data_IF_095920856623
#
_entry.id   IF_095920856623
#
_cell.length_a   1.000
_cell.length_b   1.000
_cell.length_c   1.000
_cell.angle_alpha   90.00
_cell.angle_beta   90.00
_cell.angle_gamma   90.00
#
_symmetry.space_group_name_H-M   'P 1'
#
loop_
_entity.id
_entity.type
_entity.pdbx_description
1 polymer ?
#
# COMPACT_ATOMS: atom_id res chain seq x y z
N UNK A 1 0.21 10.04 -12.40
CA UNK A 1 -0.94 9.19 -12.54
C UNK A 1 -1.00 7.76 -12.92
N UNK A 2 -1.25 8.42 -14.16
CA UNK A 2 -1.53 6.89 -15.58
C UNK A 2 -0.28 5.95 -15.10
N UNK A 3 0.70 6.44 -15.35
CA UNK A 3 2.35 5.20 -15.19
C UNK A 3 1.74 4.06 -13.92
N UNK A 4 1.15 5.00 -13.23
CA UNK A 4 1.20 4.34 -11.74
C UNK A 4 0.43 3.56 -11.33
N UNK A 5 -0.83 3.71 -12.30
CA UNK A 5 -1.84 3.06 -11.75
C UNK A 5 -2.02 1.57 -12.93
N UNK A 6 -1.70 2.23 -14.42
CA UNK A 6 -1.30 1.68 -15.74
C UNK A 6 -0.74 0.31 -15.67
N UNK A 7 0.88 0.40 -15.41
CA UNK A 7 1.66 0.11 -15.25
C UNK A 7 2.20 -0.46 -13.85
N UNK A 8 2.09 0.03 -12.82
CA UNK A 8 2.88 0.09 -11.91
C UNK A 8 1.92 -1.83 -10.85
N UNK A 9 0.36 -0.77 -10.37
CA UNK A 9 -0.31 -1.35 -9.99
C UNK A 9 -0.92 -2.59 -10.50
N UNK A 10 -0.76 -2.44 -12.30
CA UNK A 10 -1.52 -3.74 -13.13
C UNK A 10 -0.54 -4.65 -12.93
N UNK A 11 0.80 -4.55 -12.86
CA UNK A 11 1.91 -5.31 -12.64
C UNK A 11 1.82 -5.93 -11.77
N UNK A 12 1.85 -5.63 -10.17
CA UNK A 12 1.43 -5.95 -9.11
C UNK A 12 0.03 -7.51 -9.28
N UNK A 13 -0.84 -6.68 -10.14
CA UNK A 13 -2.32 -7.25 -10.23
C UNK A 13 -1.96 -8.77 -11.07
N UNK A 14 -1.61 -8.44 -12.41
CA UNK A 14 -0.73 -9.83 -12.52
C UNK A 14 -0.09 -10.40 -12.41
N UNK A 15 1.26 -10.49 -11.68
CA UNK A 15 2.08 -11.03 -10.91
C UNK A 15 1.02 -12.15 -10.08
N UNK A 16 0.64 -11.40 -9.10
CA UNK A 16 -0.20 -11.99 -7.62
C UNK A 16 -1.04 -13.34 -8.71
N UNK A 17 -1.68 -13.10 -9.56
CA UNK A 17 -2.40 -14.02 -10.23
C UNK A 17 -2.02 -15.33 -10.76
N UNK A 18 -0.55 -14.69 -11.01
CA UNK A 18 0.16 -16.30 -12.01
C UNK A 18 0.94 -16.71 -10.57
N UNK A 19 0.85 -15.98 -9.39
CA UNK A 19 1.89 -16.80 -8.33
C UNK A 19 0.58 -17.53 -7.55
N UNK A 20 -0.55 -16.78 -7.51
CA UNK A 20 -2.02 -17.59 -6.77
C UNK A 20 -1.78 -19.42 -7.68
N UNK A 21 -2.37 -18.95 -8.78
CA UNK A 21 -2.42 -20.36 -9.98
C UNK A 21 -0.75 -21.18 -9.91
N UNK A 22 -0.09 -20.86 -9.82
CA UNK A 22 1.36 -21.53 -8.99
C UNK A 22 1.28 -22.36 -7.89
N UNK A 23 0.78 -21.26 -7.09
CA UNK A 23 0.34 -21.97 -5.63
C UNK A 23 -0.48 -22.88 -5.52
N UNK A 24 -1.70 -22.85 -6.30
CA UNK A 24 -2.53 -24.03 -6.72
C UNK A 24 -2.69 -25.00 -6.45
N UNK A 25 -1.39 -25.04 -7.83
CA UNK A 25 -1.07 -26.10 -8.42
C UNK A 25 0.13 -26.66 -7.68
N UNK A 26 1.27 -26.11 -7.03
CA UNK A 26 1.99 -26.43 -5.57
C UNK A 26 1.11 -27.32 -4.89
N UNK A 27 0.05 -26.90 -4.08
CA UNK A 27 -0.84 -27.62 -3.24
C UNK A 27 -1.35 -28.78 -3.76
N UNK A 28 -1.75 -29.08 -5.11
CA UNK A 28 -2.45 -30.32 -5.38
C UNK A 28 -1.33 -31.26 -5.54
N UNK A 29 0.07 -30.67 -5.94
CA UNK A 29 0.64 -31.72 -5.91
C UNK A 29 1.77 -32.15 -4.67
N UNK A 30 0.92 -31.26 -3.22
CA UNK A 30 1.68 -31.23 -1.84
C UNK A 30 3.25 -31.19 -2.61
N UNK A 31 3.97 -29.97 -3.51
CA UNK A 31 5.03 -29.39 -2.70
C UNK A 31 5.30 -28.73 -2.15
N UNK A 32 6.02 -28.86 -1.03
CA UNK A 32 6.40 -28.08 0.20
C UNK A 32 7.62 -27.26 -0.69
N UNK A 33 8.50 -27.79 -1.12
CA UNK A 33 9.15 -26.41 -1.50
C UNK A 33 9.11 -25.54 -2.60
N UNK A 34 7.88 -25.72 -3.76
CA UNK A 34 7.53 -24.80 -4.68
C UNK A 34 6.30 -23.84 -3.75
N UNK A 35 5.98 -24.06 -2.77
CA UNK A 35 5.39 -23.74 -1.84
C UNK A 35 5.88 -22.24 -1.28
N UNK A 36 7.07 -22.91 -0.61
CA UNK A 36 8.02 -22.05 0.54
C UNK A 36 8.64 -21.07 -0.87
N UNK A 37 9.15 -21.52 -1.99
CA UNK A 37 9.82 -20.84 -3.39
C UNK A 37 8.60 -19.01 -3.20
N UNK A 38 7.41 -19.49 -3.51
CA UNK A 38 6.18 -18.69 -3.81
C UNK A 38 6.19 -17.63 -2.88
N UNK A 39 6.56 -17.95 -1.56
CA UNK A 39 6.47 -17.24 -0.27
C UNK A 39 6.26 -15.46 -0.91
N UNK A 40 7.66 -15.19 -1.24
CA UNK A 40 8.27 -13.95 -1.13
C UNK A 40 7.58 -13.49 -2.72
N UNK A 41 7.00 -13.99 -3.49
CA UNK A 41 6.54 -13.36 -4.42
C UNK A 41 5.27 -12.93 -4.75
N UNK A 42 4.26 -13.78 -3.34
CA UNK A 42 3.08 -13.40 -2.73
C UNK A 42 3.45 -12.66 -2.18
N UNK A 43 3.74 -12.20 -1.18
CA UNK A 43 3.50 -11.24 -0.30
C UNK A 43 4.12 -9.64 -1.37
N UNK A 44 5.01 -9.70 -2.22
CA UNK A 44 5.39 -8.62 -2.37
C UNK A 44 4.52 -8.29 -3.55
N UNK A 45 3.38 -9.13 -4.27
CA UNK A 45 2.61 -8.76 -5.40
C UNK A 45 1.05 -8.42 -4.69
N UNK A 46 0.69 -9.30 -3.45
CA UNK A 46 -0.35 -9.18 -2.92
C UNK A 46 -0.29 -7.57 -1.60
N UNK A 47 0.66 -7.36 -1.17
CA UNK A 47 1.20 -5.94 -0.47
C UNK A 47 1.42 -4.85 -1.42
N UNK A 48 1.71 -5.37 -2.80
CA UNK A 48 1.72 -4.30 -4.05
C UNK A 48 0.21 -3.89 -4.23
N UNK A 49 -0.66 -4.84 -4.49
CA UNK A 49 -1.73 -4.63 -4.90
C UNK A 49 -2.82 -4.23 -3.67
N UNK A 50 -2.72 -4.69 -2.71
CA UNK A 50 -3.85 -3.94 -1.83
C UNK A 50 -2.86 -2.43 -0.97
N UNK A 51 -1.74 -2.19 -1.43
CA UNK A 51 -1.80 -1.04 -0.74
C UNK A 51 -1.56 0.37 -1.50
N UNK A 52 -1.77 -0.06 -3.30
CA UNK A 52 -2.52 0.62 -4.45
C UNK A 52 -3.68 1.01 -4.56
N UNK A 53 -4.41 0.02 -3.70
CA UNK A 53 -5.89 -0.34 -3.61
C UNK A 53 -6.51 0.72 -2.99
N UNK A 54 -5.72 0.61 -1.37
CA UNK A 54 -5.91 1.48 -0.57
C UNK A 54 -5.42 3.18 -0.96
N UNK A 55 -4.33 3.55 -1.71
CA UNK A 55 -3.87 4.89 -1.99
C UNK A 55 -4.90 4.93 -2.86
N UNK A 56 -5.00 4.48 -4.12
CA UNK A 56 -6.20 5.28 -4.78
C UNK A 56 -7.75 5.54 -4.35
N UNK A 57 -8.03 5.26 -3.26
CA UNK A 57 -9.22 5.08 -2.48
C UNK A 57 -8.93 6.62 -1.13
N UNK A 58 -7.75 6.82 -1.02
CA UNK A 58 -7.53 7.89 -0.38
C UNK A 58 -6.79 8.78 -1.35
N UNK A 59 -7.05 9.00 -2.21
CA UNK A 59 -6.74 10.52 -3.18
C UNK A 59 -7.98 11.52 -3.28
N UNK A 60 -7.95 12.62 -3.16
CA UNK A 60 -9.50 13.20 -3.43
C UNK A 60 -8.25 14.77 -4.22
N UNK A 61 -9.28 15.67 -4.94
CA UNK A 61 -8.91 17.00 -5.35
C UNK A 61 -7.90 17.42 -4.52
N UNK A 62 -6.95 18.50 -4.78
CA UNK A 62 -5.86 19.40 -3.98
C UNK A 62 -6.89 20.14 -2.77
N UNK A 63 -7.37 20.20 -2.51
CA UNK A 63 -8.60 21.52 -1.80
C UNK A 63 -8.19 20.73 -0.34
N UNK A 64 -7.53 19.83 -0.13
CA UNK A 64 -7.87 19.34 1.46
C UNK A 64 -6.87 18.89 2.29
N UNK A 65 -5.51 19.66 2.29
CA UNK A 65 -4.15 19.75 3.07
C UNK A 65 -3.44 18.92 4.12
N UNK A 66 -2.69 18.67 4.42
CA UNK A 66 -1.04 18.06 5.00
C UNK A 66 0.21 18.20 4.62
N UNK A 67 0.99 17.28 5.95
CA UNK A 67 2.30 17.00 6.32
C UNK A 67 3.51 16.25 6.05
N UNK A 68 4.73 16.17 6.66
CA UNK A 68 5.88 15.20 5.95
C UNK A 68 6.04 13.72 6.82
N UNK A 69 7.04 12.97 6.04
CA UNK A 69 7.35 11.50 5.54
C UNK A 69 8.85 10.41 5.25
N UNK A 70 8.74 9.68 5.55
CA UNK A 70 10.29 8.62 6.05
C UNK A 70 11.36 9.36 4.30
N UNK A 71 12.82 8.44 4.77
CA UNK A 71 13.58 8.51 3.84
C UNK A 71 13.42 6.88 3.39
N UNK A 72 13.34 6.33 2.50
CA UNK A 72 13.81 5.12 1.56
C UNK A 72 12.69 4.37 0.80
N UNK A 73 12.62 3.25 -0.32
CA UNK A 73 11.56 2.84 -0.95
C UNK A 73 10.44 2.01 0.20
N UNK A 74 9.15 2.25 0.18
CA UNK A 74 8.20 1.67 1.13
C UNK A 74 6.39 2.59 1.50
N UNK A 75 6.57 2.50 2.89
CA UNK A 75 5.11 3.05 2.64
C UNK A 75 4.94 3.86 4.22
N UNK A 76 4.38 4.83 3.96
CA UNK A 76 3.75 5.58 5.36
C UNK A 76 2.14 5.18 6.04
N UNK A 77 1.72 5.18 6.69
CA UNK A 77 0.83 4.37 7.34
C UNK A 77 -0.14 5.27 8.59
N UNK A 78 -1.67 6.13 8.37
CA UNK A 78 -2.44 6.05 9.32
C UNK A 78 -3.07 4.89 9.87
N UNK A 79 -2.59 4.26 10.76
CA UNK A 79 -3.66 2.31 10.79
C UNK A 79 -4.41 2.73 12.49
N UNK A 80 -5.58 2.09 12.42
CA UNK A 80 -5.97 1.77 13.58
C UNK A 80 -5.79 0.31 14.31
N UNK A 81 -5.30 0.35 15.43
CA UNK A 81 -4.85 -1.08 16.33
C UNK A 81 -6.09 -1.27 16.71
N UNK A 82 -7.07 -2.82 16.51
CA UNK A 82 -8.22 -3.15 16.85
C UNK A 82 -7.57 -3.94 18.58
N UNK A 83 -6.62 -4.05 18.97
CA UNK A 83 -6.12 -4.41 20.00
C UNK A 83 -5.45 -3.80 21.48
N UNK A 84 -5.15 -2.48 20.85
CA UNK A 84 -5.33 -1.14 22.00
C UNK A 84 -6.08 -0.18 21.69
N UNK A 85 -7.29 -0.38 20.42
CA UNK A 85 -8.45 0.57 20.25
C UNK A 85 -7.46 2.06 20.18
N UNK A 86 -6.71 2.38 19.47
CA UNK A 86 -5.95 3.60 19.26
C UNK A 86 -5.18 3.67 17.73
N UNK A 87 -5.10 5.35 17.19
CA UNK A 87 -4.84 5.63 16.29
C UNK A 87 -2.79 5.09 16.40
N UNK A 88 -2.38 4.63 15.31
CA UNK A 88 -0.61 4.50 15.43
C UNK A 88 -0.38 4.84 13.79
N UNK A 89 0.84 5.61 13.72
CA UNK A 89 1.72 5.67 12.95
C UNK A 89 2.42 4.47 12.72
N UNK A 90 2.21 3.87 11.14
CA UNK A 90 3.02 2.61 10.86
C UNK A 90 4.14 2.89 9.50
N UNK A 91 5.21 1.95 9.75
CA UNK A 91 5.92 2.48 8.25
C UNK A 91 6.42 0.93 7.66
N UNK A 92 5.80 0.89 6.49
CA UNK A 92 6.10 -0.67 5.75
C UNK A 92 7.23 -0.27 4.73
N UNK A 93 7.88 -1.56 4.99
CA UNK A 93 9.51 -1.66 3.67
C UNK A 93 8.79 -2.50 2.73
N UNK A 94 8.95 -2.00 1.43
CA UNK A 94 9.06 -2.22 0.03
C UNK A 94 7.14 -2.47 -0.36
N UNK A 95 6.54 -3.63 -0.56
CA UNK A 95 5.69 -3.66 -0.83
C UNK A 95 4.67 -4.49 0.62
N UNK A 96 5.40 -4.46 2.02
CA UNK A 96 4.99 -5.38 2.72
C UNK A 96 3.74 -4.85 3.21
N UNK A 97 2.10 -5.42 3.55
CA UNK A 97 1.13 -4.82 3.69
C UNK A 97 0.94 -4.74 5.55
N UNK A 98 0.10 -3.85 5.72
CA UNK A 98 -0.22 -4.20 7.05
C UNK A 98 -1.30 -5.18 7.06
N UNK A 99 -0.86 -6.17 7.99
CA UNK A 99 -1.00 -7.00 8.35
C UNK A 99 -1.26 -7.52 9.81
N UNK A 100 -2.62 -8.33 10.33
CA UNK A 100 -2.79 -8.33 11.57
C UNK A 100 -3.98 -7.68 12.11
N UNK A 101 -3.91 -7.23 13.52
CA UNK A 101 -4.98 -6.70 14.77
C UNK A 101 -4.63 -4.94 13.63
N UNK A 102 -3.84 -4.48 12.87
CA UNK A 102 -3.62 -3.32 12.37
C UNK A 102 -5.10 -2.95 11.10
N UNK A 103 -5.90 -2.30 11.15
CA UNK A 103 -6.13 -1.69 9.78
C UNK A 103 -5.61 -0.52 8.98
N UNK A 104 -5.17 -0.55 7.72
CA UNK A 104 -4.90 0.66 7.48
C UNK A 104 -6.00 1.57 6.91
N UNK A 105 -5.92 2.85 7.13
CA UNK A 105 -6.92 4.12 7.05
C UNK A 105 -6.36 4.88 6.24
N UNK A 106 -4.90 5.10 5.77
CA UNK A 106 -4.32 6.13 4.91
C UNK A 106 -3.21 6.10 4.98
N UNK A 107 -2.75 5.67 3.43
CA UNK A 107 -1.83 4.73 2.99
C UNK A 107 -0.52 6.26 1.78
N UNK A 108 0.53 6.34 2.33
CA UNK A 108 1.37 6.93 1.39
C UNK A 108 2.46 6.30 0.95
N UNK A 109 2.30 6.53 -0.92
CA UNK A 109 3.77 5.52 -1.61
C UNK A 109 4.61 6.44 -1.71
N UNK A 110 6.02 5.63 -0.92
CA UNK A 110 7.42 6.69 -0.54
C UNK A 110 8.11 5.90 -1.73
N UNK A 111 7.89 5.31 -2.46
CA UNK A 111 8.35 4.60 -3.81
C UNK A 111 8.76 5.89 -4.51
N UNK A 112 9.82 5.41 -5.14
CA UNK A 112 10.86 6.83 -6.34
C UNK A 112 9.63 6.48 -7.44
N UNK A 113 8.79 5.89 -7.65
CA UNK A 113 8.07 5.73 -9.01
C UNK A 113 6.76 6.49 -9.05
N UNK A 114 6.61 6.65 -7.48
CA UNK A 114 5.22 7.63 -7.05
C UNK A 114 5.55 9.23 -7.33
N UNK A 115 6.77 9.49 -7.23
CA UNK A 115 7.07 11.05 -7.05
C UNK A 115 8.03 11.21 -8.02
N UNK A 116 8.90 10.95 -8.74
CA UNK A 116 9.99 10.84 -9.22
C UNK A 116 9.80 11.51 -10.63
N UNK A 117 8.73 11.52 -10.88
CA UNK A 117 8.46 12.07 -12.62
C UNK A 117 7.92 13.67 -12.60
N UNK A 118 7.26 14.11 -10.96
CA UNK A 118 7.14 15.18 -10.90
C UNK A 118 8.17 15.89 -10.15
N UNK A 119 8.62 15.70 -8.84
CA UNK A 119 9.52 15.93 -7.93
C UNK A 119 10.93 15.60 -8.32
N UNK A 120 11.03 14.78 -8.95
CA UNK A 120 12.57 14.33 -8.94
C UNK A 120 12.93 13.83 -7.66
N UNK A 121 14.34 14.61 -7.24
CA UNK A 121 14.94 13.65 -6.17
C UNK A 121 14.22 14.62 -4.65
N UNK A 122 13.25 15.43 -5.15
CA UNK A 122 12.77 16.15 -3.71
C UNK A 122 11.44 16.04 -3.06
N UNK A 123 11.49 14.87 -2.66
CA UNK A 123 10.75 13.85 -2.01
C UNK A 123 9.63 14.73 -0.75
N UNK A 124 10.48 15.58 0.63
CA UNK A 124 10.06 16.45 0.93
C UNK A 124 8.67 17.18 0.16
N UNK A 125 8.93 18.17 -1.47
CA UNK A 125 7.74 18.36 -1.74
C UNK A 125 6.66 17.69 -2.35
N UNK A 126 7.53 16.48 -2.60
CA UNK A 126 6.08 15.46 -3.14
C UNK A 126 4.93 15.42 -1.50
N UNK A 127 6.01 15.35 -0.41
CA UNK A 127 5.27 14.61 1.03
C UNK A 127 4.58 15.60 1.68
N UNK A 128 4.88 17.13 0.49
CA UNK A 128 3.82 18.62 1.48
C UNK A 128 2.80 18.26 0.63
N UNK A 129 3.17 17.67 -0.91
CA UNK A 129 1.50 18.32 -1.91
C UNK A 129 1.21 17.29 -1.53
N UNK A 130 1.06 16.13 -1.14
CA UNK A 130 0.45 14.87 -0.56
C UNK A 130 -1.15 15.00 -0.28
N UNK A 131 -1.26 15.68 0.76
CA UNK A 131 -2.10 15.70 1.73
C UNK A 131 -3.31 16.86 0.92
N UNK A 132 -3.00 17.23 -0.03
CA UNK A 132 -3.89 18.60 -0.97
C UNK A 132 -4.92 17.67 -1.44
N UNK A 133 -4.60 16.47 -1.90
CA UNK A 133 -4.94 15.10 -2.03
C UNK A 133 -5.93 14.00 -1.37
N UNK A 134 -5.58 14.36 -0.41
CA UNK A 134 -6.16 13.52 0.58
C UNK A 134 -8.12 13.15 0.83
N UNK A 135 -8.00 11.94 0.44
CA UNK A 135 -9.85 11.79 0.67
C UNK A 135 -10.10 11.59 2.21
N UNK A 136 -10.17 12.59 2.83
CA UNK A 136 -10.67 12.64 4.36
C UNK A 136 -11.73 11.60 5.02
N UNK A 137 -13.04 11.68 3.66
CA UNK A 137 -14.06 10.76 4.05
C UNK A 137 -13.84 9.10 3.56
N UNK A 138 -13.04 8.60 2.78
CA UNK A 138 -12.62 7.48 2.92
C UNK A 138 -12.01 6.85 4.05
N UNK A 139 -11.05 7.86 4.42
CA UNK A 139 -10.27 7.67 5.60
C UNK A 139 -11.19 7.49 6.69
N UNK A 140 -12.52 8.20 7.36
CA UNK A 140 -13.02 8.43 8.00
C UNK A 140 -14.04 7.28 8.60
N UNK A 141 -14.80 7.03 6.58
CA UNK A 141 -15.31 5.53 7.13
C UNK A 141 -14.59 4.43 7.22
N UNK A 142 -13.26 4.09 6.84
CA UNK A 142 -12.61 2.97 6.95
C UNK A 142 -12.50 3.43 8.77
N UNK A 143 -11.74 4.49 8.99
CA UNK A 143 -11.44 4.66 10.54
C UNK A 143 -13.41 3.76 11.21
N UNK A 144 -13.99 4.46 11.01
CA UNK A 144 -15.64 4.21 11.69
C UNK A 144 -16.22 2.43 11.14
N UNK A 145 -15.60 1.91 10.61
CA UNK A 145 -15.59 0.80 10.17
C UNK A 145 -14.93 -0.29 10.97
N UNK A 146 -13.34 0.03 11.15
CA UNK A 146 -12.56 -0.74 12.15
C UNK A 146 -12.76 -0.64 13.54
N UNK A 147 -13.18 0.65 14.06
CA UNK A 147 -13.53 0.94 15.72
C UNK A 147 -14.83 0.33 16.32
N UNK A 148 -15.84 -0.21 15.46
CA UNK A 148 -17.21 -0.82 15.46
C UNK A 148 -16.57 -1.88 16.33
#
# INVERSE_FOLDING_TARGET
>A
MEIHHSKHHQTYVTNLNLSIEKLEDAVAKRDGSAILQLQSAINFNYGGHINHSIFWKNLAPPSLGGGDLQKGSGWGWLVYNKTTKALEIATTSNQDPILGHRVPLLGIDVWEHAYYLQYRNVRPDYLKAVWNVVNWKDVSERYLAASQ
#
